data_IF_970405704666
#
_entry.id   IF_970405704666
#
_cell.length_a   1.000
_cell.length_b   1.000
_cell.length_c   1.000
_cell.angle_alpha   90.00
_cell.angle_beta   90.00
_cell.angle_gamma   90.00
#
_symmetry.space_group_name_H-M   'P 1'
#
loop_
_entity.id
_entity.type
_entity.pdbx_description
1 polymer ?
2 non-polymer ?
3 non-polymer ?
4 non-polymer ?
5 water ?
#
# COMPACT_ATOMS: atom_id res chain seq x y z
N UNK A 1 -26.63 -23.38 0.98
CA UNK A 1 -25.17 -23.53 1.25
C UNK A 1 -24.41 -23.61 -0.08
N UNK A 2 -24.68 -22.66 -0.97
CA UNK A 2 -24.01 -22.62 -2.27
C UNK A 2 -22.51 -22.43 -2.11
N UNK A 3 -22.12 -21.64 -1.10
CA UNK A 3 -20.72 -21.35 -0.83
C UNK A 3 -19.80 -22.55 -0.77
N UNK A 4 -20.11 -23.49 0.13
CA UNK A 4 -19.29 -24.67 0.32
C UNK A 4 -18.98 -25.41 -0.99
N UNK A 5 -20.00 -25.58 -1.82
CA UNK A 5 -19.84 -26.27 -3.10
C UNK A 5 -18.91 -25.48 -4.04
N UNK A 6 -19.07 -24.16 -4.05
CA UNK A 6 -18.25 -23.32 -4.90
C UNK A 6 -16.79 -23.36 -4.43
N UNK A 7 -16.60 -23.35 -3.11
CA UNK A 7 -15.27 -23.41 -2.53
C UNK A 7 -14.57 -24.71 -2.90
N UNK A 8 -15.26 -25.84 -2.74
CA UNK A 8 -14.69 -27.14 -3.04
C UNK A 8 -14.28 -27.27 -4.50
N UNK A 9 -15.19 -26.93 -5.40
CA UNK A 9 -14.92 -27.03 -6.83
C UNK A 9 -13.79 -26.08 -7.24
N UNK A 10 -13.80 -24.87 -6.66
CA UNK A 10 -12.78 -23.88 -6.96
C UNK A 10 -11.41 -24.33 -6.48
N UNK A 11 -11.36 -24.99 -5.33
CA UNK A 11 -10.07 -25.46 -4.81
C UNK A 11 -9.46 -26.52 -5.71
N UNK A 12 -10.29 -27.17 -6.51
CA UNK A 12 -9.81 -28.20 -7.42
C UNK A 12 -9.11 -27.60 -8.64
N UNK A 13 -9.70 -26.56 -9.20
CA UNK A 13 -9.17 -25.93 -10.40
C UNK A 13 -8.16 -24.81 -10.19
N UNK A 14 -8.23 -24.13 -9.04
CA UNK A 14 -7.31 -23.01 -8.78
C UNK A 14 -6.03 -23.38 -8.08
N UNK A 15 -4.95 -22.67 -8.41
CA UNK A 15 -3.65 -22.90 -7.79
C UNK A 15 -3.78 -22.55 -6.31
N UNK A 16 -2.98 -23.20 -5.46
CA UNK A 16 -3.01 -22.96 -4.03
C UNK A 16 -2.45 -21.58 -3.67
N UNK A 17 -3.22 -20.82 -2.89
CA UNK A 17 -2.82 -19.49 -2.46
C UNK A 17 -3.58 -19.13 -1.18
N UNK A 18 -2.99 -19.46 -0.04
CA UNK A 18 -3.63 -19.17 1.25
C UNK A 18 -2.65 -18.59 2.26
N UNK A 19 -3.20 -17.89 3.24
CA UNK A 19 -2.40 -17.27 4.30
C UNK A 19 -2.09 -18.29 5.40
N UNK A 20 -1.25 -17.89 6.34
CA UNK A 20 -0.88 -18.75 7.45
C UNK A 20 -0.91 -17.99 8.78
N UNK A 21 -1.94 -18.22 9.60
CA UNK A 21 -3.06 -19.13 9.33
C UNK A 21 -3.95 -18.61 8.21
N UNK A 22 -4.74 -19.50 7.60
CA UNK A 22 -5.62 -19.07 6.53
C UNK A 22 -6.90 -18.49 7.09
N UNK A 23 -7.37 -17.42 6.46
CA UNK A 23 -8.59 -16.74 6.88
C UNK A 23 -9.80 -17.56 6.43
N UNK A 24 -10.97 -17.21 6.96
CA UNK A 24 -12.18 -17.91 6.59
C UNK A 24 -12.51 -17.60 5.14
N UNK A 25 -12.93 -18.63 4.38
CA UNK A 25 -13.27 -18.45 2.97
C UNK A 25 -14.48 -17.57 2.78
N UNK A 26 -14.50 -16.82 1.68
CA UNK A 26 -15.60 -15.92 1.39
C UNK A 26 -15.96 -16.02 -0.08
N UNK A 27 -17.21 -16.36 -0.36
CA UNK A 27 -17.68 -16.48 -1.74
C UNK A 27 -18.58 -15.27 -1.99
N UNK A 28 -17.97 -14.19 -2.47
CA UNK A 28 -18.68 -12.94 -2.72
C UNK A 28 -19.53 -12.94 -3.98
N UNK A 29 -20.73 -12.40 -3.85
CA UNK A 29 -21.66 -12.28 -4.96
C UNK A 29 -21.61 -10.84 -5.47
N UNK A 30 -21.78 -9.89 -4.55
CA UNK A 30 -21.72 -8.47 -4.91
C UNK A 30 -21.45 -7.59 -3.70
N UNK A 31 -21.29 -6.30 -3.96
CA UNK A 31 -21.03 -5.35 -2.89
C UNK A 31 -21.74 -4.04 -3.11
N UNK A 32 -21.88 -3.26 -2.04
CA UNK A 32 -22.54 -1.97 -2.11
C UNK A 32 -22.03 -1.10 -0.95
N UNK A 33 -21.34 -0.01 -1.30
CA UNK A 33 -20.81 0.88 -0.29
C UNK A 33 -19.70 0.20 0.48
N UNK A 34 -19.88 0.08 1.79
CA UNK A 34 -18.88 -0.57 2.64
C UNK A 34 -19.31 -1.98 3.00
N UNK A 35 -20.38 -2.46 2.35
CA UNK A 35 -20.90 -3.80 2.62
C UNK A 35 -20.64 -4.80 1.50
N UNK A 36 -20.35 -6.03 1.91
CA UNK A 36 -20.11 -7.14 0.98
C UNK A 36 -21.15 -8.23 1.28
N UNK A 37 -21.61 -8.90 0.23
CA UNK A 37 -22.61 -9.96 0.36
C UNK A 37 -22.15 -11.25 -0.30
N UNK A 38 -22.20 -12.38 0.43
CA UNK A 38 -21.78 -13.63 -0.17
C UNK A 38 -22.95 -14.28 -0.91
N UNK A 39 -22.67 -15.38 -1.60
CA UNK A 39 -23.68 -16.08 -2.38
C UNK A 39 -24.83 -16.63 -1.56
N UNK A 40 -24.67 -16.72 -0.26
CA UNK A 40 -25.72 -17.24 0.61
C UNK A 40 -26.52 -16.14 1.29
N UNK A 41 -26.30 -14.90 0.85
CA UNK A 41 -27.03 -13.78 1.42
C UNK A 41 -26.46 -13.16 2.68
N UNK A 42 -25.31 -13.67 3.15
CA UNK A 42 -24.70 -13.13 4.36
C UNK A 42 -24.07 -11.78 4.07
N UNK A 43 -24.27 -10.83 4.98
CA UNK A 43 -23.74 -9.46 4.85
C UNK A 43 -22.47 -9.26 5.68
N UNK A 44 -21.51 -8.54 5.11
CA UNK A 44 -20.25 -8.27 5.79
C UNK A 44 -19.84 -6.80 5.73
N UNK A 45 -19.40 -6.26 6.86
CA UNK A 45 -18.94 -4.88 6.92
C UNK A 45 -17.45 -4.96 6.62
N UNK A 46 -17.02 -4.23 5.60
CA UNK A 46 -15.62 -4.28 5.20
C UNK A 46 -14.69 -3.27 5.86
N UNK A 47 -13.69 -3.78 6.57
CA UNK A 47 -12.69 -2.93 7.20
C UNK A 47 -11.33 -3.24 6.55
N UNK A 48 -11.37 -3.75 5.32
CA UNK A 48 -10.14 -4.09 4.59
C UNK A 48 -9.90 -3.22 3.34
N UNK A 49 -10.96 -2.72 2.72
CA UNK A 49 -10.84 -1.89 1.51
C UNK A 49 -10.06 -2.63 0.42
N UNK A 50 -10.00 -3.96 0.51
CA UNK A 50 -9.25 -4.69 -0.49
C UNK A 50 -7.81 -4.21 -0.50
N UNK A 51 -7.33 -3.78 0.68
CA UNK A 51 -5.98 -3.29 0.84
C UNK A 51 -5.67 -2.10 -0.08
N UNK A 52 -6.70 -1.31 -0.39
CA UNK A 52 -6.52 -0.16 -1.25
C UNK A 52 -7.38 -0.18 -2.49
N UNK A 53 -7.50 -1.36 -3.09
CA UNK A 53 -8.28 -1.52 -4.31
C UNK A 53 -9.67 -0.89 -4.17
N UNK A 54 -10.32 -1.12 -3.03
CA UNK A 54 -11.66 -0.57 -2.82
C UNK A 54 -11.75 0.58 -1.82
N UNK A 55 -10.82 1.51 -1.91
CA UNK A 55 -10.82 2.68 -1.04
C UNK A 55 -12.13 3.45 -1.18
N UNK A 56 -12.69 3.44 -2.39
CA UNK A 56 -13.92 4.17 -2.64
C UNK A 56 -15.21 3.35 -2.58
N UNK A 57 -15.17 2.20 -1.93
CA UNK A 57 -16.37 1.39 -1.80
C UNK A 57 -16.47 0.20 -2.75
N UNK A 58 -17.56 -0.56 -2.61
CA UNK A 58 -17.79 -1.74 -3.43
C UNK A 58 -19.07 -1.63 -4.27
N UNK A 59 -18.99 -2.03 -5.55
CA UNK A 59 -17.79 -2.55 -6.21
C UNK A 59 -16.83 -1.39 -6.48
N UNK A 60 -17.38 -0.19 -6.37
CA UNK A 60 -16.64 1.05 -6.57
C UNK A 60 -17.60 2.19 -6.27
N UNK A 61 -17.13 3.42 -6.47
CA UNK A 61 -17.95 4.60 -6.24
C UNK A 61 -18.91 4.78 -7.42
N UNK A 62 -20.17 5.17 -7.15
CA UNK A 62 -21.18 5.37 -8.20
C UNK A 62 -20.71 6.21 -9.38
N UNK A 63 -20.01 7.30 -9.11
CA UNK A 63 -19.51 8.18 -10.17
C UNK A 63 -18.42 7.50 -11.00
N UNK A 64 -17.67 6.61 -10.37
CA UNK A 64 -16.62 5.90 -11.07
C UNK A 64 -17.23 4.83 -11.97
N UNK A 65 -18.28 4.18 -11.49
CA UNK A 65 -18.98 3.16 -12.26
C UNK A 65 -19.56 3.80 -13.51
N UNK A 66 -20.12 5.00 -13.33
CA UNK A 66 -20.73 5.73 -14.43
C UNK A 66 -19.69 5.98 -15.52
N UNK A 67 -18.53 6.49 -15.11
CA UNK A 67 -17.44 6.77 -16.02
C UNK A 67 -17.01 5.49 -16.73
N UNK A 68 -16.86 4.41 -15.96
CA UNK A 68 -16.44 3.14 -16.53
C UNK A 68 -17.34 2.58 -17.61
N UNK A 69 -18.65 2.55 -17.33
CA UNK A 69 -19.61 2.02 -18.28
C UNK A 69 -19.59 2.83 -19.58
N UNK A 70 -19.47 4.15 -19.46
CA UNK A 70 -19.45 5.00 -20.64
C UNK A 70 -18.17 4.82 -21.46
N UNK A 71 -17.02 4.93 -20.81
CA UNK A 71 -15.74 4.80 -21.49
C UNK A 71 -15.51 3.42 -22.08
N UNK A 72 -15.93 2.38 -21.37
CA UNK A 72 -15.74 1.01 -21.84
C UNK A 72 -16.35 0.78 -23.23
N UNK A 73 -17.42 1.50 -23.54
CA UNK A 73 -18.08 1.37 -24.83
C UNK A 73 -17.44 2.20 -25.94
N UNK A 74 -16.42 2.99 -25.59
CA UNK A 74 -15.72 3.82 -26.57
C UNK A 74 -14.36 3.21 -26.88
N UNK A 75 -13.50 3.19 -25.86
CA UNK A 75 -12.15 2.65 -25.98
C UNK A 75 -11.84 2.11 -24.59
N UNK A 76 -11.62 0.80 -24.50
CA UNK A 76 -11.37 0.16 -23.22
C UNK A 76 -9.95 0.23 -22.68
N UNK A 77 -9.44 -0.89 -22.19
CA UNK A 77 -8.10 -0.89 -21.60
C UNK A 77 -7.21 -1.98 -22.16
N UNK A 78 -6.26 -1.57 -23.01
CA UNK A 78 -5.33 -2.51 -23.62
C UNK A 78 -4.04 -2.63 -22.82
N UNK A 79 -3.98 -1.98 -21.66
CA UNK A 79 -2.78 -2.04 -20.83
C UNK A 79 -1.56 -1.57 -21.63
N UNK A 80 -1.81 -0.79 -22.68
CA UNK A 80 -0.74 -0.28 -23.52
C UNK A 80 -0.82 1.25 -23.51
N UNK A 81 0.28 1.91 -23.86
CA UNK A 81 0.32 3.37 -23.86
C UNK A 81 0.54 3.95 -25.26
N UNK A 82 0.55 3.08 -26.27
CA UNK A 82 0.78 3.51 -27.64
C UNK A 82 -0.28 4.48 -28.15
N UNK A 83 -1.54 4.14 -27.94
CA UNK A 83 -2.66 4.96 -28.38
C UNK A 83 -2.84 6.22 -27.55
N UNK A 84 -2.56 7.38 -28.16
CA UNK A 84 -2.76 8.64 -27.45
C UNK A 84 -4.26 8.74 -27.24
N UNK A 85 -4.68 9.29 -26.11
CA UNK A 85 -6.10 9.44 -25.83
C UNK A 85 -6.27 10.46 -24.73
N UNK A 86 -7.39 11.17 -24.76
CA UNK A 86 -7.66 12.21 -23.77
C UNK A 86 -7.61 11.71 -22.33
N UNK A 87 -8.29 10.59 -22.02
CA UNK A 87 -8.27 10.09 -20.64
C UNK A 87 -6.84 9.90 -20.11
N UNK A 88 -5.97 9.30 -20.92
CA UNK A 88 -4.59 9.07 -20.53
C UNK A 88 -3.88 10.40 -20.24
N UNK A 89 -4.09 11.37 -21.12
CA UNK A 89 -3.47 12.69 -20.95
C UNK A 89 -3.94 13.34 -19.65
N UNK A 90 -5.24 13.29 -19.40
CA UNK A 90 -5.78 13.91 -18.19
C UNK A 90 -5.27 13.29 -16.90
N UNK A 91 -5.22 11.96 -16.83
CA UNK A 91 -4.73 11.31 -15.62
C UNK A 91 -3.24 11.61 -15.44
N UNK A 92 -2.49 11.57 -16.53
CA UNK A 92 -1.06 11.85 -16.48
C UNK A 92 -0.83 13.24 -15.90
N UNK A 93 -1.60 14.21 -16.37
CA UNK A 93 -1.48 15.58 -15.90
C UNK A 93 -1.75 15.68 -14.40
N UNK A 94 -2.80 15.00 -13.94
CA UNK A 94 -3.13 15.02 -12.53
C UNK A 94 -2.02 14.37 -11.69
N UNK A 95 -1.52 13.23 -12.13
CA UNK A 95 -0.46 12.55 -11.38
C UNK A 95 0.85 13.34 -11.28
N UNK A 96 1.24 13.99 -12.36
CA UNK A 96 2.47 14.77 -12.32
C UNK A 96 2.28 16.08 -11.54
N UNK A 97 1.12 16.72 -11.75
CA UNK A 97 0.84 17.99 -11.10
C UNK A 97 0.57 17.92 -9.60
N UNK A 98 -0.22 16.94 -9.17
CA UNK A 98 -0.56 16.83 -7.75
C UNK A 98 0.43 16.06 -6.88
N UNK A 99 1.42 15.44 -7.51
CA UNK A 99 2.43 14.71 -6.74
C UNK A 99 3.40 15.72 -6.15
N UNK A 100 4.09 15.36 -5.07
CA UNK A 100 5.06 16.23 -4.39
C UNK A 100 6.15 16.76 -5.34
N UNK A 101 6.62 17.98 -5.06
CA UNK A 101 7.65 18.58 -5.89
C UNK A 101 7.09 19.40 -7.04
N UNK A 102 7.61 20.60 -7.25
CA UNK A 102 7.13 21.43 -8.35
C UNK A 102 8.01 21.40 -9.58
N UNK A 103 8.91 20.42 -9.63
CA UNK A 103 9.80 20.26 -10.77
C UNK A 103 9.07 19.41 -11.82
N UNK A 104 9.61 19.38 -13.03
CA UNK A 104 9.00 18.61 -14.10
C UNK A 104 9.07 17.12 -13.84
N UNK A 105 7.95 16.43 -14.08
CA UNK A 105 7.86 15.00 -13.86
C UNK A 105 7.17 14.31 -15.04
N UNK A 106 7.37 13.01 -15.15
CA UNK A 106 6.74 12.21 -16.19
C UNK A 106 6.12 10.99 -15.52
N UNK A 107 5.21 10.33 -16.22
CA UNK A 107 4.57 9.15 -15.65
C UNK A 107 4.53 8.01 -16.65
N UNK A 108 4.80 6.81 -16.16
CA UNK A 108 4.79 5.59 -16.96
C UNK A 108 3.69 4.70 -16.40
N UNK A 109 2.71 4.35 -17.22
CA UNK A 109 1.60 3.52 -16.78
C UNK A 109 1.89 2.03 -16.97
N UNK A 110 1.36 1.22 -16.06
CA UNK A 110 1.52 -0.24 -16.10
C UNK A 110 0.21 -0.87 -15.63
N UNK A 111 0.23 -2.18 -15.37
CA UNK A 111 -0.99 -2.87 -14.96
C UNK A 111 -1.13 -3.25 -13.50
N UNK A 112 -0.12 -2.93 -12.69
CA UNK A 112 -0.19 -3.30 -11.28
C UNK A 112 0.90 -2.62 -10.47
N UNK A 113 0.84 -2.81 -9.15
CA UNK A 113 1.84 -2.23 -8.28
C UNK A 113 3.19 -2.90 -8.49
N UNK A 114 3.20 -4.21 -8.70
CA UNK A 114 4.48 -4.89 -8.90
C UNK A 114 5.09 -4.44 -10.23
N UNK A 115 4.27 -4.19 -11.24
CA UNK A 115 4.81 -3.74 -12.52
C UNK A 115 5.30 -2.30 -12.37
N UNK A 116 4.63 -1.52 -11.52
CA UNK A 116 5.03 -0.13 -11.31
C UNK A 116 6.40 -0.11 -10.64
N UNK A 117 6.61 -1.06 -9.73
CA UNK A 117 7.89 -1.17 -9.03
C UNK A 117 8.96 -1.68 -10.00
N UNK A 118 8.59 -2.63 -10.86
CA UNK A 118 9.56 -3.15 -11.83
C UNK A 118 10.03 -2.00 -12.71
N UNK A 119 9.11 -1.10 -13.03
CA UNK A 119 9.44 0.05 -13.86
C UNK A 119 10.35 1.01 -13.08
N UNK A 120 10.10 1.16 -11.78
CA UNK A 120 10.92 2.04 -10.96
C UNK A 120 12.34 1.51 -10.85
N UNK A 121 12.50 0.19 -10.87
CA UNK A 121 13.83 -0.40 -10.80
C UNK A 121 14.59 0.01 -12.06
N UNK A 122 13.93 -0.07 -13.20
CA UNK A 122 14.56 0.31 -14.46
C UNK A 122 14.93 1.80 -14.44
N UNK A 123 14.03 2.62 -13.90
CA UNK A 123 14.29 4.06 -13.82
C UNK A 123 15.52 4.39 -12.99
N UNK A 124 15.64 3.83 -11.79
CA UNK A 124 16.81 4.14 -10.97
C UNK A 124 18.09 3.56 -11.53
N UNK A 125 18.00 2.46 -12.28
CA UNK A 125 19.18 1.85 -12.85
C UNK A 125 19.61 2.50 -14.16
N UNK A 126 18.75 3.35 -14.71
CA UNK A 126 19.04 4.03 -15.95
C UNK A 126 20.20 4.99 -15.74
N UNK A 127 20.51 5.23 -14.47
CA UNK A 127 21.60 6.10 -14.06
C UNK A 127 22.94 5.45 -14.34
N UNK A 128 22.96 4.11 -14.29
CA UNK A 128 24.18 3.38 -14.51
C UNK A 128 24.63 2.72 -13.23
N UNK A 129 24.00 3.10 -12.12
CA UNK A 129 24.33 2.54 -10.80
C UNK A 129 23.71 1.15 -10.68
N UNK A 130 24.36 0.28 -9.92
CA UNK A 130 23.89 -1.10 -9.81
C UNK A 130 23.25 -1.58 -8.51
N UNK A 131 23.44 -0.86 -7.42
CA UNK A 131 22.87 -1.31 -6.14
C UNK A 131 21.59 -0.63 -5.70
N UNK A 132 20.79 -1.37 -4.94
CA UNK A 132 19.52 -0.85 -4.43
C UNK A 132 19.41 -1.19 -2.95
N UNK A 133 18.95 -0.22 -2.17
CA UNK A 133 18.75 -0.46 -0.74
C UNK A 133 17.25 -0.46 -0.49
N UNK A 134 16.80 -1.44 0.28
CA UNK A 134 15.39 -1.54 0.63
C UNK A 134 15.33 -1.85 2.12
N UNK A 135 14.12 -1.94 2.67
CA UNK A 135 13.98 -2.17 4.10
C UNK A 135 13.40 -3.50 4.54
N UNK A 136 13.96 -4.05 5.61
CA UNK A 136 13.46 -5.30 6.17
C UNK A 136 12.01 -5.01 6.57
N UNK A 137 11.11 -5.93 6.26
CA UNK A 137 9.71 -5.74 6.57
C UNK A 137 8.94 -5.14 5.41
N UNK A 138 9.68 -4.64 4.42
CA UNK A 138 9.04 -4.02 3.27
C UNK A 138 8.40 -5.00 2.29
N UNK A 139 7.46 -4.50 1.50
CA UNK A 139 6.78 -5.31 0.50
C UNK A 139 6.61 -4.44 -0.74
N UNK A 140 7.08 -4.93 -1.88
CA UNK A 140 7.00 -4.16 -3.11
C UNK A 140 6.49 -4.95 -4.32
N UNK A 141 6.03 -6.17 -4.09
CA UNK A 141 5.53 -6.96 -5.21
C UNK A 141 6.09 -8.36 -5.26
N UNK A 142 5.51 -9.18 -6.15
CA UNK A 142 5.90 -10.57 -6.26
C UNK A 142 6.65 -11.01 -7.52
N UNK A 143 6.72 -10.16 -8.54
CA UNK A 143 7.46 -10.54 -9.75
C UNK A 143 8.94 -10.58 -9.37
N UNK A 144 9.79 -11.21 -10.19
CA UNK A 144 11.20 -11.37 -9.85
C UNK A 144 11.96 -10.13 -9.39
N UNK A 145 11.78 -9.01 -10.09
CA UNK A 145 12.46 -7.79 -9.69
C UNK A 145 11.90 -7.26 -8.37
N UNK A 146 10.59 -7.11 -8.31
CA UNK A 146 9.93 -6.59 -7.11
C UNK A 146 10.14 -7.45 -5.86
N UNK A 147 10.11 -8.77 -6.02
CA UNK A 147 10.27 -9.64 -4.86
C UNK A 147 11.70 -9.58 -4.35
N UNK A 148 12.63 -9.16 -5.21
CA UNK A 148 14.02 -9.02 -4.81
C UNK A 148 14.11 -7.87 -3.81
N UNK A 149 13.19 -6.91 -3.92
CA UNK A 149 13.16 -5.76 -3.02
C UNK A 149 12.32 -6.07 -1.79
N UNK A 150 11.37 -6.99 -1.94
CA UNK A 150 10.50 -7.39 -0.85
C UNK A 150 11.23 -8.19 0.23
N UNK A 151 10.86 -7.96 1.48
CA UNK A 151 11.45 -8.68 2.61
C UNK A 151 10.45 -8.63 3.75
N UNK A 152 9.27 -9.17 3.50
CA UNK A 152 8.18 -9.19 4.49
C UNK A 152 8.22 -10.50 5.28
N UNK A 153 7.92 -11.59 4.60
CA UNK A 153 7.93 -12.92 5.21
C UNK A 153 8.88 -13.78 4.38
N UNK A 154 9.85 -14.38 5.06
CA UNK A 154 10.85 -15.22 4.41
C UNK A 154 10.24 -16.30 3.53
N UNK A 155 9.14 -16.91 3.99
CA UNK A 155 8.50 -17.97 3.23
C UNK A 155 8.10 -17.50 1.83
N UNK A 156 7.80 -16.21 1.68
CA UNK A 156 7.40 -15.68 0.38
C UNK A 156 8.56 -15.67 -0.62
N UNK A 157 9.78 -15.76 -0.11
CA UNK A 157 10.98 -15.77 -0.96
C UNK A 157 11.62 -17.15 -0.97
N UNK A 158 10.86 -18.16 -0.56
CA UNK A 158 11.40 -19.52 -0.51
C UNK A 158 11.42 -20.26 -1.84
N UNK A 159 12.23 -21.31 -1.87
CA UNK A 159 12.37 -22.21 -3.01
C UNK A 159 12.96 -21.66 -4.31
N UNK A 160 12.36 -20.60 -4.84
CA UNK A 160 12.78 -20.05 -6.13
C UNK A 160 13.93 -19.03 -6.21
N UNK A 161 14.59 -18.76 -5.09
CA UNK A 161 15.70 -17.83 -5.12
C UNK A 161 16.96 -18.52 -5.63
N UNK A 162 18.12 -17.84 -5.64
CA UNK A 162 18.36 -16.47 -5.18
C UNK A 162 17.70 -15.45 -6.10
N UNK A 163 17.65 -14.21 -5.64
CA UNK A 163 17.02 -13.15 -6.41
C UNK A 163 18.02 -12.15 -6.98
N UNK A 164 17.49 -11.05 -7.50
CA UNK A 164 18.31 -10.00 -8.12
C UNK A 164 19.47 -9.60 -7.23
N UNK A 165 20.71 -9.68 -7.74
CA UNK A 165 21.87 -9.31 -6.94
C UNK A 165 21.99 -7.79 -6.79
N UNK A 166 22.76 -7.34 -5.82
CA UNK A 166 22.92 -5.91 -5.64
C UNK A 166 21.86 -5.26 -4.78
N UNK A 167 20.95 -6.05 -4.21
CA UNK A 167 19.90 -5.49 -3.35
C UNK A 167 20.29 -5.76 -1.89
N UNK A 168 20.35 -4.69 -1.11
CA UNK A 168 20.73 -4.77 0.30
C UNK A 168 19.57 -4.32 1.19
N UNK A 169 19.21 -5.13 2.18
CA UNK A 169 18.12 -4.77 3.07
C UNK A 169 18.64 -4.31 4.44
N UNK A 170 18.07 -3.22 4.93
CA UNK A 170 18.47 -2.68 6.23
C UNK A 170 17.23 -2.47 7.10
N UNK A 171 17.43 -2.34 8.42
CA UNK A 171 16.31 -2.14 9.35
C UNK A 171 15.52 -0.86 9.08
N UNK A 172 14.20 -0.96 9.22
CA UNK A 172 13.28 0.15 9.05
C UNK A 172 13.13 0.76 10.45
N UNK A 173 12.82 2.06 10.53
CA UNK A 173 12.66 2.69 11.85
C UNK A 173 11.30 2.35 12.46
N UNK A 174 11.12 1.09 12.82
CA UNK A 174 9.87 0.61 13.43
C UNK A 174 9.95 1.03 14.90
N UNK A 175 9.10 1.98 15.32
CA UNK A 175 9.07 2.49 16.70
C UNK A 175 8.66 1.49 17.78
N UNK A 176 7.96 0.43 17.40
CA UNK A 176 7.51 -0.55 18.39
C UNK A 176 8.48 -1.70 18.59
N UNK A 177 9.00 -2.23 17.49
CA UNK A 177 9.95 -3.34 17.55
C UNK A 177 11.06 -3.17 16.52
N UNK A 178 12.29 -3.06 17.00
CA UNK A 178 13.43 -2.90 16.12
C UNK A 178 14.66 -3.58 16.72
N UNK A 179 15.71 -3.82 15.91
CA UNK A 179 16.93 -4.48 16.38
C UNK A 179 17.62 -3.80 17.57
N UNK A 180 17.36 -2.52 17.78
CA UNK A 180 17.98 -1.78 18.87
C UNK A 180 17.13 -1.76 20.14
N UNK A 181 15.92 -2.31 20.07
CA UNK A 181 15.00 -2.32 21.21
C UNK A 181 14.72 -0.91 21.71
N UNK A 182 14.75 0.04 20.77
CA UNK A 182 14.48 1.42 21.09
C UNK A 182 12.99 1.69 21.01
N UNK A 183 12.47 2.47 21.96
CA UNK A 183 11.06 2.83 21.93
C UNK A 183 11.03 4.05 21.02
N UNK A 184 10.65 3.83 19.76
CA UNK A 184 10.61 4.89 18.78
C UNK A 184 9.58 5.99 19.02
N UNK A 185 8.66 5.76 19.96
CA UNK A 185 7.65 6.76 20.27
C UNK A 185 8.21 7.74 21.29
N UNK A 186 8.97 7.22 22.25
CA UNK A 186 9.58 8.05 23.28
C UNK A 186 10.86 8.68 22.75
N UNK A 187 11.64 7.89 22.00
CA UNK A 187 12.91 8.37 21.45
C UNK A 187 13.00 8.22 19.93
N UNK A 188 12.19 8.98 19.19
CA UNK A 188 12.21 8.90 17.72
C UNK A 188 13.55 9.24 17.08
N UNK A 189 14.18 10.31 17.55
CA UNK A 189 15.47 10.73 17.01
C UNK A 189 16.53 9.66 17.16
N UNK A 190 16.53 8.99 18.30
CA UNK A 190 17.50 7.93 18.57
C UNK A 190 17.35 6.80 17.55
N UNK A 191 16.11 6.39 17.29
CA UNK A 191 15.84 5.33 16.34
C UNK A 191 16.23 5.74 14.93
N UNK A 192 15.85 6.97 14.55
CA UNK A 192 16.19 7.46 13.23
C UNK A 192 17.70 7.47 13.04
N UNK A 193 18.41 7.96 14.06
CA UNK A 193 19.86 8.02 13.98
C UNK A 193 20.49 6.64 13.85
N UNK A 194 19.98 5.65 14.59
CA UNK A 194 20.54 4.30 14.51
C UNK A 194 20.33 3.73 13.09
N UNK A 195 19.17 3.99 12.51
CA UNK A 195 18.87 3.50 11.17
C UNK A 195 19.77 4.16 10.12
N UNK A 196 19.91 5.49 10.20
CA UNK A 196 20.76 6.21 9.27
C UNK A 196 22.22 5.78 9.44
N UNK A 197 22.63 5.61 10.69
CA UNK A 197 24.00 5.19 10.99
C UNK A 197 24.30 3.81 10.42
N UNK A 198 23.34 2.90 10.52
CA UNK A 198 23.52 1.54 10.01
C UNK A 198 23.86 1.61 8.53
N UNK A 199 23.14 2.45 7.80
CA UNK A 199 23.37 2.60 6.37
C UNK A 199 24.70 3.30 6.06
N UNK A 200 24.86 4.50 6.61
CA UNK A 200 26.04 5.30 6.37
C UNK A 200 27.37 4.80 6.94
N UNK A 201 27.37 4.34 8.19
CA UNK A 201 28.60 3.89 8.83
C UNK A 201 28.92 2.41 8.72
N UNK A 202 28.02 1.64 8.16
CA UNK A 202 28.28 0.21 8.02
C UNK A 202 28.10 -0.24 6.58
N UNK A 203 26.89 -0.14 6.06
CA UNK A 203 26.66 -0.55 4.69
C UNK A 203 27.55 0.21 3.71
N UNK A 204 27.59 1.54 3.82
CA UNK A 204 28.41 2.34 2.93
C UNK A 204 29.91 2.26 3.19
N UNK A 205 30.30 1.76 4.35
CA UNK A 205 31.71 1.65 4.70
C UNK A 205 32.29 0.27 4.39
N UNK A 206 31.56 -0.77 4.77
CA UNK A 206 31.98 -2.16 4.57
C UNK A 206 31.54 -2.87 3.30
N UNK A 207 30.34 -2.58 2.84
CA UNK A 207 29.75 -3.32 1.74
C UNK A 207 29.67 -2.72 0.34
N UNK A 208 29.08 -1.54 0.22
CA UNK A 208 28.93 -0.95 -1.10
C UNK A 208 29.23 0.54 -1.15
N UNK A 209 29.92 0.99 -2.22
CA UNK A 209 30.25 2.41 -2.35
C UNK A 209 28.92 3.14 -2.54
N UNK A 210 28.65 4.15 -1.70
CA UNK A 210 27.38 4.86 -1.86
C UNK A 210 27.15 5.43 -3.26
N UNK A 211 28.23 5.79 -3.96
CA UNK A 211 28.11 6.36 -5.29
C UNK A 211 27.59 5.35 -6.32
N UNK A 212 27.57 4.07 -5.95
CA UNK A 212 27.08 3.04 -6.85
C UNK A 212 25.66 2.58 -6.48
N UNK A 213 25.06 3.23 -5.49
CA UNK A 213 23.70 2.89 -5.08
C UNK A 213 22.73 3.73 -5.91
N UNK A 214 21.92 3.04 -6.72
CA UNK A 214 20.97 3.70 -7.60
C UNK A 214 19.86 4.39 -6.82
N UNK A 215 19.28 3.67 -5.86
CA UNK A 215 18.21 4.25 -5.07
C UNK A 215 17.87 3.48 -3.81
N UNK A 216 17.09 4.13 -2.96
CA UNK A 216 16.62 3.55 -1.71
C UNK A 216 15.11 3.44 -1.85
N UNK A 217 14.58 2.22 -1.76
CA UNK A 217 13.14 1.98 -1.86
C UNK A 217 12.51 1.86 -0.49
N UNK A 218 11.34 2.47 -0.31
CA UNK A 218 10.67 2.42 0.97
C UNK A 218 9.18 2.67 0.83
N UNK A 219 8.45 2.24 1.85
CA UNK A 219 7.02 2.48 1.92
C UNK A 219 6.98 3.60 2.98
N UNK A 220 6.16 4.65 2.77
CA UNK A 220 6.09 5.73 3.75
C UNK A 220 5.56 5.19 5.08
N UNK A 221 4.78 4.13 4.98
CA UNK A 221 4.23 3.40 6.13
C UNK A 221 4.21 1.97 5.61
N UNK A 222 4.87 1.05 6.31
CA UNK A 222 4.88 -0.33 5.84
C UNK A 222 3.51 -0.98 5.98
N UNK A 223 3.01 -1.49 4.85
CA UNK A 223 1.70 -2.12 4.84
C UNK A 223 1.73 -3.55 5.34
N UNK A 224 2.20 -4.46 4.49
CA UNK A 224 2.27 -5.87 4.86
C UNK A 224 3.07 -6.04 6.15
N UNK A 225 4.00 -5.13 6.37
CA UNK A 225 4.84 -5.17 7.56
C UNK A 225 4.08 -4.94 8.84
N UNK A 226 2.83 -4.48 8.74
CA UNK A 226 2.01 -4.26 9.92
C UNK A 226 1.59 -2.82 10.18
N UNK A 227 1.50 -2.02 9.12
CA UNK A 227 1.13 -0.62 9.24
C UNK A 227 2.03 0.08 10.24
N UNK A 228 3.33 -0.05 9.97
CA UNK A 228 4.39 0.51 10.78
C UNK A 228 4.67 1.95 10.36
N UNK A 229 4.40 2.91 11.24
CA UNK A 229 4.62 4.31 10.94
C UNK A 229 5.96 4.77 11.52
N UNK A 230 6.88 5.23 10.67
CA UNK A 230 8.18 5.69 11.15
C UNK A 230 8.11 7.09 11.76
N UNK A 231 9.17 7.50 12.50
CA UNK A 231 9.20 8.83 13.12
C UNK A 231 8.96 9.89 12.04
N UNK A 232 8.31 10.97 12.40
CA UNK A 232 7.99 12.03 11.45
C UNK A 232 9.12 12.61 10.61
N UNK A 233 10.32 12.71 11.18
CA UNK A 233 11.43 13.28 10.41
C UNK A 233 12.37 12.22 9.81
N UNK A 234 11.94 10.96 9.81
CA UNK A 234 12.80 9.92 9.26
C UNK A 234 13.17 10.12 7.80
N UNK A 235 12.18 10.39 6.96
CA UNK A 235 12.47 10.56 5.54
C UNK A 235 13.27 11.82 5.23
N UNK A 236 13.16 12.82 6.08
CA UNK A 236 13.93 14.04 5.89
C UNK A 236 15.40 13.67 6.09
N UNK A 237 15.68 12.88 7.12
CA UNK A 237 17.05 12.44 7.40
C UNK A 237 17.54 11.48 6.33
N UNK A 238 16.65 10.61 5.86
CA UNK A 238 17.00 9.65 4.82
C UNK A 238 17.38 10.39 3.54
N UNK A 239 16.61 11.44 3.23
CA UNK A 239 16.89 12.22 2.03
C UNK A 239 18.23 12.96 2.12
N UNK A 240 18.56 13.42 3.33
CA UNK A 240 19.83 14.12 3.53
C UNK A 240 20.97 13.17 3.18
N UNK A 241 20.86 11.93 3.65
CA UNK A 241 21.87 10.92 3.37
C UNK A 241 21.95 10.65 1.87
N UNK A 242 20.77 10.48 1.26
CA UNK A 242 20.68 10.22 -0.17
C UNK A 242 21.27 11.34 -1.03
N UNK A 243 20.89 12.58 -0.74
CA UNK A 243 21.38 13.72 -1.51
C UNK A 243 22.91 13.81 -1.49
N UNK A 244 23.47 13.43 -0.35
CA UNK A 244 24.92 13.45 -0.15
C UNK A 244 25.67 12.61 -1.18
N UNK A 245 25.04 11.53 -1.65
CA UNK A 245 25.66 10.64 -2.61
C UNK A 245 24.94 10.49 -3.95
N UNK A 246 23.97 11.37 -4.20
CA UNK A 246 23.24 11.31 -5.46
C UNK A 246 22.34 10.09 -5.60
N UNK A 247 21.93 9.53 -4.47
CA UNK A 247 21.06 8.35 -4.46
C UNK A 247 19.61 8.80 -4.57
N UNK A 248 18.83 8.09 -5.38
CA UNK A 248 17.42 8.43 -5.56
C UNK A 248 16.53 7.82 -4.48
N UNK A 249 15.43 8.51 -4.19
CA UNK A 249 14.47 8.01 -3.21
C UNK A 249 13.22 7.57 -3.93
N UNK A 250 12.86 6.30 -3.76
CA UNK A 250 11.67 5.75 -4.40
C UNK A 250 10.63 5.51 -3.31
N UNK A 251 9.51 6.22 -3.43
CA UNK A 251 8.40 6.15 -2.48
C UNK A 251 7.30 5.24 -3.03
N UNK A 252 7.12 4.07 -2.43
CA UNK A 252 6.11 3.12 -2.86
C UNK A 252 4.79 3.40 -2.15
N UNK A 253 3.87 4.04 -2.88
CA UNK A 253 2.56 4.43 -2.36
C UNK A 253 1.44 3.53 -2.86
N UNK A 254 1.78 2.33 -3.32
CA UNK A 254 0.78 1.41 -3.84
C UNK A 254 -0.32 1.10 -2.83
N UNK A 255 0.03 1.02 -1.55
CA UNK A 255 -0.97 0.71 -0.54
C UNK A 255 -1.39 1.91 0.33
N UNK A 256 -0.47 2.83 0.56
CA UNK A 256 -0.73 4.00 1.41
C UNK A 256 -1.16 5.25 0.67
N UNK A 257 -1.04 5.25 -0.65
CA UNK A 257 -1.41 6.43 -1.40
C UNK A 257 -2.89 6.65 -1.60
N UNK A 258 -3.19 7.71 -2.34
CA UNK A 258 -4.55 8.08 -2.71
C UNK A 258 -5.58 8.16 -1.57
N UNK A 259 -5.26 8.95 -0.55
CA UNK A 259 -6.18 9.19 0.54
C UNK A 259 -6.19 8.34 1.80
N UNK A 260 -5.59 7.14 1.73
CA UNK A 260 -5.56 6.23 2.88
C UNK A 260 -5.13 6.90 4.19
N UNK A 261 -4.10 7.73 4.14
CA UNK A 261 -3.60 8.40 5.34
C UNK A 261 -4.11 9.81 5.51
N UNK A 262 -5.10 10.21 4.72
CA UNK A 262 -5.64 11.55 4.83
C UNK A 262 -4.94 12.53 3.91
N UNK A 263 -4.03 12.02 3.08
CA UNK A 263 -3.28 12.82 2.13
C UNK A 263 -3.35 12.12 0.78
N UNK A 264 -3.22 12.89 -0.31
CA UNK A 264 -3.24 12.28 -1.63
C UNK A 264 -2.04 11.34 -1.71
N UNK A 265 -0.90 11.77 -1.17
CA UNK A 265 0.30 10.95 -1.14
C UNK A 265 0.73 10.89 0.32
N UNK A 266 0.84 9.67 0.86
CA UNK A 266 1.22 9.47 2.24
C UNK A 266 2.54 10.14 2.66
N UNK A 267 3.47 10.27 1.72
CA UNK A 267 4.75 10.88 2.05
C UNK A 267 4.61 12.34 2.46
N UNK A 268 3.48 12.95 2.11
CA UNK A 268 3.23 14.34 2.48
C UNK A 268 3.24 14.50 4.00
N UNK A 269 2.85 13.46 4.72
CA UNK A 269 2.83 13.48 6.17
C UNK A 269 4.23 13.61 6.74
N UNK A 270 5.23 13.32 5.91
CA UNK A 270 6.62 13.36 6.34
C UNK A 270 7.39 14.53 5.73
N UNK A 271 6.66 15.41 5.05
CA UNK A 271 7.25 16.59 4.44
C UNK A 271 8.51 16.31 3.62
N UNK A 272 8.45 15.27 2.80
CA UNK A 272 9.59 14.90 1.96
C UNK A 272 9.13 14.68 0.53
N UNK A 273 9.93 15.18 -0.41
CA UNK A 273 9.61 15.03 -1.83
C UNK A 273 10.51 13.94 -2.41
N UNK A 274 9.92 12.82 -2.84
CA UNK A 274 10.72 11.72 -3.41
C UNK A 274 11.07 11.96 -4.87
N UNK A 275 11.95 11.12 -5.41
CA UNK A 275 12.37 11.23 -6.80
C UNK A 275 11.46 10.39 -7.69
N UNK A 276 10.96 9.28 -7.14
CA UNK A 276 10.09 8.38 -7.87
C UNK A 276 8.96 7.91 -6.94
N UNK A 277 7.76 7.76 -7.49
CA UNK A 277 6.61 7.31 -6.71
C UNK A 277 5.85 6.24 -7.49
N UNK A 278 5.39 5.20 -6.79
CA UNK A 278 4.62 4.16 -7.45
C UNK A 278 3.21 4.16 -6.87
N UNK A 279 2.22 3.99 -7.74
CA UNK A 279 0.82 3.94 -7.35
C UNK A 279 0.16 2.77 -8.06
N UNK A 280 -0.90 2.26 -7.47
CA UNK A 280 -1.66 1.16 -8.06
C UNK A 280 -2.91 0.95 -7.20
N UNK A 281 -3.37 -0.30 -7.12
CA UNK A 281 -4.55 -0.66 -6.34
C UNK A 281 -5.70 0.36 -6.41
N UNK A 282 -5.79 1.29 -5.47
CA UNK A 282 -6.88 2.29 -5.48
C UNK A 282 -6.97 3.12 -6.75
N UNK A 283 -5.85 3.29 -7.46
CA UNK A 283 -5.85 4.11 -8.68
C UNK A 283 -6.91 3.66 -9.67
N UNK A 284 -7.16 2.36 -9.73
CA UNK A 284 -8.16 1.82 -10.63
C UNK A 284 -9.59 1.81 -10.11
N UNK A 285 -9.80 2.45 -8.97
CA UNK A 285 -11.14 2.58 -8.38
C UNK A 285 -11.82 1.31 -7.92
N UNK A 286 -11.11 0.18 -7.98
CA UNK A 286 -11.71 -1.08 -7.58
C UNK A 286 -12.34 -1.75 -8.77
N UNK A 287 -12.27 -1.09 -9.92
CA UNK A 287 -12.84 -1.63 -11.14
C UNK A 287 -11.79 -2.40 -11.91
N UNK A 288 -10.57 -1.87 -11.95
CA UNK A 288 -9.53 -2.56 -12.68
C UNK A 288 -8.11 -2.20 -12.25
N UNK A 289 -7.17 -3.06 -12.61
CA UNK A 289 -5.76 -2.85 -12.26
C UNK A 289 -5.05 -1.86 -13.19
N UNK A 290 -4.34 -0.93 -12.57
CA UNK A 290 -3.56 0.05 -13.30
C UNK A 290 -2.49 0.53 -12.32
N UNK A 291 -1.27 0.63 -12.82
CA UNK A 291 -0.18 1.09 -11.99
C UNK A 291 0.40 2.33 -12.62
N UNK A 292 1.08 3.14 -11.82
CA UNK A 292 1.69 4.35 -12.32
C UNK A 292 3.03 4.57 -11.63
N UNK A 293 4.02 5.02 -12.41
CA UNK A 293 5.34 5.30 -11.87
C UNK A 293 5.66 6.72 -12.26
N UNK A 294 5.64 7.60 -11.25
CA UNK A 294 5.91 9.02 -11.41
C UNK A 294 7.37 9.29 -11.08
N UNK A 295 8.05 10.07 -11.91
CA UNK A 295 9.45 10.35 -11.65
C UNK A 295 9.95 11.66 -12.25
N UNK A 296 11.01 12.19 -11.66
CA UNK A 296 11.63 13.42 -12.13
C UNK A 296 11.91 13.26 -13.63
N UNK A 297 11.54 14.27 -14.40
CA UNK A 297 11.71 14.25 -15.86
C UNK A 297 13.13 13.88 -16.32
N UNK A 298 14.14 14.34 -15.60
CA UNK A 298 15.53 14.06 -15.96
C UNK A 298 15.94 12.60 -15.85
N UNK A 299 15.00 11.72 -15.50
CA UNK A 299 15.28 10.29 -15.36
C UNK A 299 14.58 9.45 -16.43
N UNK A 300 13.89 10.10 -17.35
CA UNK A 300 13.14 9.42 -18.40
C UNK A 300 13.98 8.46 -19.25
N UNK A 301 13.31 7.47 -19.84
CA UNK A 301 13.97 6.47 -20.68
C UNK A 301 14.42 7.09 -22.00
N UNK A 302 14.82 6.24 -22.94
CA UNK A 302 15.27 6.70 -24.25
C UNK A 302 14.50 6.02 -25.38
N UNK A 309 3.68 -3.54 -27.89
CA UNK A 309 2.24 -3.43 -27.67
C UNK A 309 1.62 -2.43 -28.63
N UNK A 310 0.29 -2.42 -28.70
CA UNK A 310 -0.42 -1.50 -29.58
C UNK A 310 -1.86 -1.29 -29.11
N UNK A 311 -2.05 -0.39 -28.14
CA UNK A 311 -3.37 -0.13 -27.62
C UNK A 311 -3.47 1.17 -26.86
N UNK A 312 -4.65 1.44 -26.31
CA UNK A 312 -4.87 2.66 -25.54
C UNK A 312 -5.62 2.39 -24.24
N UNK A 313 -4.94 2.66 -23.12
CA UNK A 313 -5.47 2.44 -21.77
C UNK A 313 -6.53 3.43 -21.30
N UNK A 314 -7.38 3.89 -22.21
CA UNK A 314 -8.40 4.88 -21.89
C UNK A 314 -9.37 4.55 -20.74
N UNK A 315 -9.90 3.33 -20.71
CA UNK A 315 -10.84 2.97 -19.64
C UNK A 315 -10.21 3.11 -18.26
N UNK A 316 -9.02 2.55 -18.10
CA UNK A 316 -8.33 2.63 -16.81
C UNK A 316 -7.96 4.06 -16.43
N UNK A 317 -7.52 4.84 -17.40
CA UNK A 317 -7.13 6.23 -17.13
C UNK A 317 -8.34 7.12 -16.84
N UNK A 318 -9.45 6.89 -17.54
CA UNK A 318 -10.65 7.68 -17.32
C UNK A 318 -11.10 7.45 -15.87
N UNK A 319 -11.03 6.20 -15.44
CA UNK A 319 -11.41 5.84 -14.08
C UNK A 319 -10.45 6.45 -13.07
N UNK A 320 -9.16 6.35 -13.34
CA UNK A 320 -8.17 6.92 -12.44
C UNK A 320 -8.34 8.41 -12.27
N UNK A 321 -8.65 9.10 -13.37
CA UNK A 321 -8.84 10.54 -13.35
C UNK A 321 -9.97 10.91 -12.38
N UNK A 322 -11.07 10.16 -12.46
CA UNK A 322 -12.21 10.40 -11.58
C UNK A 322 -11.84 10.06 -10.13
N UNK A 323 -11.09 8.97 -9.96
CA UNK A 323 -10.66 8.56 -8.63
C UNK A 323 -9.90 9.70 -7.94
N UNK A 324 -8.96 10.30 -8.66
CA UNK A 324 -8.17 11.40 -8.10
C UNK A 324 -9.05 12.54 -7.61
N UNK A 325 -10.06 12.91 -8.38
CA UNK A 325 -10.94 14.00 -7.98
C UNK A 325 -11.75 13.65 -6.74
N UNK A 326 -12.27 12.44 -6.69
CA UNK A 326 -13.05 12.01 -5.55
C UNK A 326 -12.18 11.93 -4.28
N UNK A 327 -10.98 11.40 -4.42
CA UNK A 327 -10.08 11.29 -3.27
C UNK A 327 -9.77 12.68 -2.71
N UNK A 328 -9.40 13.62 -3.58
CA UNK A 328 -9.09 14.97 -3.14
C UNK A 328 -10.27 15.58 -2.39
N UNK A 329 -11.48 15.38 -2.90
CA UNK A 329 -12.68 15.90 -2.26
C UNK A 329 -12.95 15.25 -0.90
N UNK A 330 -12.54 14.00 -0.77
CA UNK A 330 -12.75 13.23 0.46
C UNK A 330 -11.71 13.38 1.57
N UNK A 331 -10.56 13.99 1.28
CA UNK A 331 -9.53 14.11 2.30
C UNK A 331 -10.02 14.69 3.64
N UNK A 332 -10.78 15.79 3.61
CA UNK A 332 -11.26 16.35 4.88
C UNK A 332 -12.06 15.31 5.67
N UNK A 333 -12.93 14.58 4.97
CA UNK A 333 -13.76 13.55 5.57
C UNK A 333 -12.90 12.44 6.18
N UNK A 334 -11.90 11.98 5.43
CA UNK A 334 -11.01 10.92 5.90
C UNK A 334 -10.33 11.28 7.21
N UNK A 335 -9.80 12.48 7.30
CA UNK A 335 -9.12 12.90 8.51
C UNK A 335 -10.10 13.07 9.68
N UNK A 336 -11.33 13.46 9.37
CA UNK A 336 -12.36 13.61 10.40
C UNK A 336 -12.74 12.25 10.97
N UNK A 337 -13.06 11.30 10.10
CA UNK A 337 -13.42 9.96 10.54
C UNK A 337 -12.22 9.32 11.24
N UNK A 338 -11.03 9.70 10.80
CA UNK A 338 -9.81 9.16 11.40
C UNK A 338 -9.73 9.42 12.90
N UNK A 339 -10.22 10.58 13.33
CA UNK A 339 -10.21 10.94 14.74
C UNK A 339 -11.04 9.97 15.56
N UNK A 340 -12.09 9.44 14.94
CA UNK A 340 -12.95 8.48 15.63
C UNK A 340 -12.15 7.21 15.87
N UNK A 341 -11.45 6.74 14.84
CA UNK A 341 -10.65 5.54 15.01
C UNK A 341 -9.53 5.77 16.03
N UNK A 342 -8.95 6.96 16.02
CA UNK A 342 -7.88 7.29 16.96
C UNK A 342 -8.38 7.20 18.40
N UNK A 343 -9.55 7.79 18.64
CA UNK A 343 -10.15 7.79 19.96
C UNK A 343 -10.64 6.40 20.37
N UNK A 344 -11.43 5.77 19.52
CA UNK A 344 -12.00 4.45 19.82
C UNK A 344 -11.04 3.27 19.85
N UNK A 345 -9.91 3.34 19.15
CA UNK A 345 -8.96 2.21 19.14
C UNK A 345 -7.94 2.25 20.27
N UNK A 346 -7.82 3.38 20.96
CA UNK A 346 -6.86 3.48 22.04
C UNK A 346 -7.00 2.37 23.07
N UNK A 347 -5.87 1.79 23.46
CA UNK A 347 -5.86 0.73 24.45
C UNK A 347 -6.44 -0.61 24.00
N UNK A 348 -6.76 -0.76 22.72
CA UNK A 348 -7.32 -2.01 22.24
C UNK A 348 -6.27 -3.03 21.79
N UNK A 349 -5.00 -2.64 21.83
CA UNK A 349 -3.92 -3.53 21.45
C UNK A 349 -2.64 -3.13 22.18
N UNK A 350 -1.61 -3.98 22.08
CA UNK A 350 -0.35 -3.68 22.75
C UNK A 350 0.31 -2.46 22.13
N UNK A 351 -0.04 -2.18 20.88
CA UNK A 351 0.42 -0.99 20.20
C UNK A 351 -0.66 -0.57 19.23
N UNK A 352 -1.10 0.67 19.37
CA UNK A 352 -2.13 1.23 18.51
C UNK A 352 -1.47 2.39 17.80
N UNK A 353 -1.40 2.29 16.47
CA UNK A 353 -0.75 3.30 15.67
C UNK A 353 -1.56 3.61 14.42
N UNK A 354 -1.61 4.88 14.02
CA UNK A 354 -2.35 5.22 12.84
C UNK A 354 -2.33 6.68 12.43
N UNK A 355 -2.82 6.94 11.22
CA UNK A 355 -2.91 8.28 10.67
C UNK A 355 -3.99 8.22 9.60
N UNK A 356 -4.89 9.19 9.59
CA UNK A 356 -5.97 9.19 8.63
C UNK A 356 -6.79 7.94 8.88
N UNK A 357 -7.02 7.14 7.83
CA UNK A 357 -7.76 5.89 8.01
C UNK A 357 -6.84 4.69 7.83
N UNK A 358 -5.57 4.88 8.20
CA UNK A 358 -4.58 3.83 8.13
C UNK A 358 -4.24 3.48 9.58
N UNK A 359 -4.80 2.38 10.08
CA UNK A 359 -4.56 1.96 11.45
C UNK A 359 -4.02 0.56 11.61
N UNK A 360 -3.15 0.41 12.61
CA UNK A 360 -2.56 -0.87 12.91
C UNK A 360 -2.69 -1.19 14.38
N UNK A 361 -3.03 -2.44 14.68
CA UNK A 361 -3.16 -2.92 16.05
C UNK A 361 -2.23 -4.10 16.19
N UNK A 362 -1.19 -3.98 17.03
CA UNK A 362 -0.26 -5.09 17.21
C UNK A 362 -0.41 -5.72 18.59
N UNK A 363 -0.40 -7.05 18.60
CA UNK A 363 -0.53 -7.83 19.82
C UNK A 363 0.74 -8.63 20.07
N UNK A 364 1.22 -8.66 21.30
CA UNK A 364 2.42 -9.42 21.60
C UNK A 364 2.13 -10.90 21.44
N UNK A 365 0.85 -11.23 21.56
CA UNK A 365 0.36 -12.60 21.45
C UNK A 365 -0.23 -12.83 20.06
N UNK A 366 0.48 -13.58 19.22
CA UNK A 366 -0.01 -13.86 17.86
C UNK A 366 -1.35 -14.60 17.86
N UNK A 367 -1.48 -15.60 18.72
CA UNK A 367 -2.70 -16.37 18.80
C UNK A 367 -3.90 -15.47 19.08
N UNK A 368 -3.70 -14.44 19.91
CA UNK A 368 -4.75 -13.49 20.24
C UNK A 368 -5.12 -12.69 18.99
N UNK A 369 -4.10 -12.33 18.22
CA UNK A 369 -4.31 -11.57 16.99
C UNK A 369 -5.18 -12.40 16.05
N UNK A 370 -4.82 -13.66 15.86
CA UNK A 370 -5.57 -14.54 14.98
C UNK A 370 -7.03 -14.71 15.41
N UNK A 371 -7.25 -14.84 16.72
CA UNK A 371 -8.59 -15.01 17.26
C UNK A 371 -9.45 -13.78 17.03
N UNK A 372 -8.87 -12.60 17.24
CA UNK A 372 -9.61 -11.36 17.04
C UNK A 372 -10.10 -11.30 15.60
N UNK A 373 -9.25 -11.63 14.65
CA UNK A 373 -9.65 -11.62 13.24
C UNK A 373 -10.72 -12.67 12.97
N UNK A 374 -10.50 -13.87 13.51
CA UNK A 374 -11.44 -14.96 13.32
C UNK A 374 -12.80 -14.71 13.93
N UNK A 375 -12.84 -14.27 15.18
CA UNK A 375 -14.11 -14.00 15.84
C UNK A 375 -14.82 -12.83 15.17
N UNK A 376 -14.05 -11.85 14.71
CA UNK A 376 -14.64 -10.69 14.04
C UNK A 376 -15.34 -11.16 12.77
N UNK A 377 -14.70 -12.05 12.02
CA UNK A 377 -15.31 -12.56 10.80
C UNK A 377 -16.64 -13.23 11.13
N UNK A 378 -16.69 -13.94 12.24
CA UNK A 378 -17.92 -14.61 12.65
C UNK A 378 -19.01 -13.61 13.02
N UNK A 379 -18.63 -12.37 13.31
CA UNK A 379 -19.61 -11.35 13.65
C UNK A 379 -19.98 -10.53 12.40
N UNK A 380 -19.34 -10.85 11.28
CA UNK A 380 -19.63 -10.13 10.04
C UNK A 380 -18.74 -8.94 9.78
N UNK A 381 -17.58 -8.89 10.43
CA UNK A 381 -16.63 -7.81 10.23
C UNK A 381 -15.37 -8.35 9.58
N UNK A 382 -14.97 -7.77 8.45
CA UNK A 382 -13.79 -8.24 7.73
C UNK A 382 -12.53 -7.47 8.11
N UNK A 383 -11.53 -8.22 8.57
CA UNK A 383 -10.24 -7.66 8.98
C UNK A 383 -9.10 -8.52 8.40
N UNK A 384 -7.96 -7.89 8.18
CA UNK A 384 -6.80 -8.59 7.63
C UNK A 384 -5.61 -8.50 8.57
N UNK A 385 -4.80 -9.57 8.63
CA UNK A 385 -3.63 -9.57 9.49
C UNK A 385 -2.51 -8.80 8.80
N UNK A 386 -1.46 -8.46 9.54
CA UNK A 386 -0.33 -7.73 9.00
C UNK A 386 0.87 -8.00 9.90
N UNK A 387 2.07 -7.90 9.35
CA UNK A 387 3.26 -8.15 10.14
C UNK A 387 3.24 -9.54 10.73
N UNK A 388 3.82 -9.71 11.92
CA UNK A 388 3.84 -11.01 12.57
C UNK A 388 2.59 -11.24 13.42
N UNK A 389 2.16 -10.20 14.12
CA UNK A 389 1.00 -10.32 14.99
C UNK A 389 0.19 -9.03 15.10
N UNK A 390 -0.06 -8.39 13.96
CA UNK A 390 -0.85 -7.18 13.96
C UNK A 390 -2.08 -7.34 13.10
N UNK A 391 -2.97 -6.36 13.17
CA UNK A 391 -4.19 -6.35 12.38
C UNK A 391 -4.25 -4.98 11.72
N UNK A 392 -4.58 -4.94 10.44
CA UNK A 392 -4.70 -3.65 9.80
C UNK A 392 -6.18 -3.29 9.80
N UNK A 393 -6.48 -2.05 10.15
CA UNK A 393 -7.86 -1.56 10.20
C UNK A 393 -7.91 -0.45 9.16
N UNK A 394 -8.44 -0.79 7.99
CA UNK A 394 -8.49 0.14 6.88
C UNK A 394 -9.83 0.16 6.18
N UNK A 395 -10.80 0.86 6.76
CA UNK A 395 -12.15 0.96 6.17
C UNK A 395 -12.14 1.83 4.93
N UNK A 396 -13.10 1.62 4.01
CA UNK A 396 -13.14 2.44 2.80
C UNK A 396 -13.21 3.92 3.19
N UNK A 397 -12.61 4.77 2.37
CA UNK A 397 -12.58 6.21 2.63
C UNK A 397 -13.97 6.85 2.59
N UNK A 398 -14.93 6.16 2.01
CA UNK A 398 -16.29 6.66 1.92
C UNK A 398 -17.17 6.28 3.11
N UNK A 399 -16.60 5.57 4.07
CA UNK A 399 -17.35 5.12 5.23
C UNK A 399 -17.93 6.28 6.05
N UNK A 400 -19.15 6.10 6.55
CA UNK A 400 -19.80 7.12 7.35
C UNK A 400 -19.46 6.91 8.81
N UNK A 401 -19.70 7.94 9.63
CA UNK A 401 -19.44 7.84 11.05
C UNK A 401 -20.25 6.69 11.63
N UNK A 402 -21.49 6.58 11.17
CA UNK A 402 -22.40 5.53 11.64
C UNK A 402 -21.88 4.13 11.31
N UNK A 403 -21.41 3.95 10.07
CA UNK A 403 -20.90 2.64 9.66
C UNK A 403 -19.59 2.34 10.38
N UNK A 404 -18.79 3.36 10.63
CA UNK A 404 -17.52 3.20 11.32
C UNK A 404 -17.75 2.70 12.74
N UNK A 405 -18.73 3.30 13.42
CA UNK A 405 -19.01 2.88 14.79
C UNK A 405 -19.59 1.48 14.86
N UNK A 406 -20.36 1.07 13.85
CA UNK A 406 -20.90 -0.28 13.84
C UNK A 406 -19.73 -1.27 13.85
N UNK A 407 -18.73 -0.99 13.01
CA UNK A 407 -17.57 -1.84 12.92
C UNK A 407 -16.71 -1.81 14.17
N UNK A 408 -16.48 -0.61 14.70
CA UNK A 408 -15.68 -0.45 15.90
C UNK A 408 -16.34 -1.11 17.11
N UNK A 409 -17.66 -1.06 17.18
CA UNK A 409 -18.37 -1.69 18.30
C UNK A 409 -18.13 -3.18 18.27
N UNK A 410 -18.19 -3.77 17.08
CA UNK A 410 -17.96 -5.20 16.92
C UNK A 410 -16.53 -5.54 17.33
N UNK A 411 -15.58 -4.77 16.82
CA UNK A 411 -14.17 -5.01 17.13
C UNK A 411 -13.91 -4.92 18.63
N UNK A 412 -14.45 -3.89 19.27
CA UNK A 412 -14.27 -3.71 20.71
C UNK A 412 -14.82 -4.91 21.49
N UNK A 413 -16.01 -5.36 21.12
CA UNK A 413 -16.64 -6.49 21.80
C UNK A 413 -15.82 -7.76 21.63
N UNK A 414 -15.30 -7.97 20.43
CA UNK A 414 -14.50 -9.16 20.15
C UNK A 414 -13.21 -9.14 20.97
N UNK A 415 -12.55 -7.99 20.97
CA UNK A 415 -11.30 -7.86 21.71
C UNK A 415 -11.51 -8.11 23.21
N UNK A 416 -12.66 -7.67 23.73
CA UNK A 416 -12.97 -7.85 25.15
C UNK A 416 -13.17 -9.31 25.57
N UNK A 417 -13.62 -10.15 24.66
CA UNK A 417 -13.84 -11.55 25.01
C UNK A 417 -12.69 -12.48 24.62
N UNK A 418 -11.86 -12.04 23.70
CA UNK A 418 -10.72 -12.85 23.26
C UNK A 418 -9.51 -12.65 24.17
X LIG B 1 21.24 9.45 20.05
X LIG B 1 21.34 8.07 20.56
X LIG B 1 22.12 10.33 20.84
X LIG B 1 21.66 9.48 18.64
X LIG B 1 19.84 9.91 20.16
X LIG C 1 3.87 -2.50 -3.15
X LIG C 1 3.17 -2.31 -2.01
X LIG C 1 3.69 -1.35 -0.96
X LIG C 1 1.96 -3.00 -1.80
X LIG C 1 1.24 -2.81 -0.67
X LIG C 1 1.49 -3.88 -2.80
X LIG C 1 0.20 -4.61 -2.61
X LIG C 1 2.26 -4.07 -4.00
X LIG C 1 3.46 -3.35 -4.15
X LIG C 1 1.73 -5.04 -5.03
X LIG C 1 0.78 -4.36 -5.84
X LIG C 1 0.20 -5.40 -6.92
X LIG C 1 1.26 -5.95 -7.80
X LIG C 1 -0.50 -6.60 -6.11
X LIG C 1 -0.90 -4.63 -7.80
X LIG D 1 12.68 -4.26 10.97
X LIG D 1 13.06 -3.47 9.83
X LIG D 1 12.27 -3.37 12.15
X LIG D 1 13.36 -2.52 12.54
#
# INVERSE_FOLDING_TARGET
MLSRKIIEESDIYLATSTRDPELFPLVIDHGEGVWIYDVDGNKYLDFTSGIGVNNLGWPSHPEVIKIGIEQMQKLAHAAANDFYNIPQLELAKKLVTYSPGNFQKKVFFSNSGTEAIEASIKVVKNTGRKYIIAFLGGFHGRTFGSISLTASKAVQRSIVGPFMPGVIHVPYPNPYRNPWHINGYENPSELVNRVIEFIEDYIFVNLVPPEEVAGIFFEPIQGEGGYVIPPKNFFAELQKLAKKYGILLVDDEVQMGLGRTGKLFAIENFNTVPDVITLAKALGGGIMPIGATIFRKDLDFKPGMHSNTFGGNALACAIGSKVIDIVKDLLPHVNEIGKIFAEELQGLADDVRGIGLAWGLEYNEKKVRDRIIGESFKRGLLLLPAGRSAIRVIPPLVISEEEAKQGLDILKKVIKVVK
SO4 S O1 O2 O3 O4
PLP N1 C2 C2A C3 O3 C4 C4A C5 C6 C5A O4P P O1P O2P O3P
EDO C1 O1 C2 O2
#
